data_IF_087508969921
#
_entry.id   IF_087508969921
#
_cell.length_a   1.000
_cell.length_b   1.000
_cell.length_c   1.000
_cell.angle_alpha   90.00
_cell.angle_beta   90.00
_cell.angle_gamma   90.00
#
_symmetry.space_group_name_H-M   'P 1'
#
loop_
_entity.id
_entity.type
_entity.pdbx_description
1 polymer ?
#
# COMPACT_ATOMS: atom_id res chain seq x y z
N UNK A 1 -62.15 23.80 13.32
CA UNK A 1 -61.37 23.89 13.26
C UNK A 1 -60.06 24.43 13.14
N UNK A 2 -59.04 23.40 13.54
CA UNK A 2 -57.53 23.71 13.96
C UNK A 2 -56.60 22.94 12.80
N UNK A 3 -56.05 23.90 12.20
CA UNK A 3 -55.00 22.98 11.14
C UNK A 3 -53.94 22.15 11.92
N UNK A 4 -53.70 20.85 11.25
CA UNK A 4 -52.94 20.12 11.39
C UNK A 4 -51.91 20.68 10.45
N UNK A 5 -50.68 21.21 10.63
CA UNK A 5 -49.99 21.47 9.90
C UNK A 5 -48.53 20.15 10.20
N UNK A 6 -49.07 19.13 9.71
CA UNK A 6 -48.13 18.15 9.59
C UNK A 6 -47.12 18.39 8.21
N UNK A 7 -46.03 18.67 8.41
CA UNK A 7 -45.13 18.85 7.19
C UNK A 7 -44.53 17.88 6.79
N UNK A 8 -44.75 17.93 5.53
CA UNK A 8 -44.38 16.31 4.55
C UNK A 8 -42.95 16.37 4.82
N UNK A 9 -41.78 16.95 5.52
CA UNK A 9 -40.57 16.82 5.21
C UNK A 9 -39.71 15.44 5.17
N UNK A 10 -39.72 14.75 5.74
CA UNK A 10 -39.43 12.97 5.27
C UNK A 10 -39.30 12.92 3.63
N UNK A 11 -40.47 12.40 3.64
CA UNK A 11 -41.09 12.14 1.93
C UNK A 11 -40.12 13.26 0.84
N UNK A 12 -40.28 14.43 0.89
CA UNK A 12 -39.94 15.15 -0.32
C UNK A 12 -38.28 15.17 -0.02
N UNK A 13 -37.33 14.67 1.20
CA UNK A 13 -36.20 14.54 0.98
C UNK A 13 -35.54 13.38 0.37
N UNK A 14 -36.69 12.17 1.04
CA UNK A 14 -36.05 11.19 0.82
C UNK A 14 -36.34 11.07 -0.80
N UNK A 15 -37.24 11.37 -1.72
CA UNK A 15 -37.86 11.74 -2.62
C UNK A 15 -36.71 12.40 -3.90
N UNK A 16 -36.39 13.29 -3.42
CA UNK A 16 -35.26 14.01 -4.17
C UNK A 16 -33.91 13.32 -4.08
N UNK A 17 -33.66 12.22 -2.90
CA UNK A 17 -32.86 11.24 -2.54
C UNK A 17 -32.69 10.61 -3.72
N UNK A 18 -34.16 10.02 -4.18
CA UNK A 18 -34.34 9.23 -5.22
C UNK A 18 -33.67 9.44 -6.27
N UNK A 19 -34.26 10.86 -6.99
CA UNK A 19 -34.42 11.46 -7.92
C UNK A 19 -32.92 11.78 -8.51
N UNK A 20 -31.52 11.92 -6.92
CA UNK A 20 -30.57 12.29 -7.69
C UNK A 20 -29.61 11.14 -7.51
N UNK A 21 -30.03 9.95 -7.26
CA UNK A 21 -29.42 8.36 -7.05
C UNK A 21 -29.56 7.97 -8.84
N UNK A 22 -31.17 8.16 -8.82
CA UNK A 22 -31.43 7.86 -10.39
C UNK A 22 -30.65 8.35 -11.43
N UNK A 23 -30.78 9.81 -11.79
CA UNK A 23 -30.37 10.45 -12.45
C UNK A 23 -28.43 10.29 -12.54
N UNK A 24 -27.99 9.67 -11.00
CA UNK A 24 -26.59 10.03 -11.38
C UNK A 24 -26.35 8.16 -11.94
N UNK A 25 -26.89 7.42 -11.99
CA UNK A 25 -27.04 6.04 -12.25
C UNK A 25 -27.59 6.09 -13.50
N UNK A 26 -28.47 6.95 -14.05
CA UNK A 26 -28.76 7.19 -15.43
C UNK A 26 -27.22 7.13 -16.49
N UNK A 27 -26.51 8.30 -16.00
CA UNK A 27 -25.61 8.58 -16.55
C UNK A 27 -24.59 7.24 -16.69
N UNK A 28 -24.60 6.60 -15.25
CA UNK A 28 -23.51 5.17 -15.54
C UNK A 28 -23.75 4.29 -16.33
N UNK A 29 -24.76 4.32 -16.50
CA UNK A 29 -25.31 2.92 -17.24
C UNK A 29 -25.45 3.25 -18.83
N UNK A 30 -25.13 2.61 -20.04
CA UNK A 30 -25.78 2.45 -21.56
C UNK A 30 -27.14 2.36 -21.34
N UNK A 31 -27.73 3.03 -22.09
CA UNK A 31 -29.30 2.64 -22.80
C UNK A 31 -30.14 1.57 -22.42
N UNK A 32 -29.26 0.66 -22.79
CA UNK A 32 -30.16 -1.08 -22.75
C UNK A 32 -30.17 -1.43 -20.81
N UNK A 33 -30.36 -0.22 -20.33
CA UNK A 33 -30.96 -1.05 -18.65
C UNK A 33 -31.50 0.18 -18.12
N UNK A 34 -32.66 0.70 -18.71
CA UNK A 34 -33.82 1.73 -18.02
C UNK A 34 -34.37 0.77 -16.96
N UNK A 35 -34.17 -0.60 -16.30
CA UNK A 35 -34.95 -1.52 -15.96
C UNK A 35 -34.07 -2.21 -14.39
N UNK A 36 -32.89 -0.79 -13.89
CA UNK A 36 -32.57 -1.06 -12.87
C UNK A 36 -33.51 -1.55 -11.37
N UNK A 37 -33.89 -2.58 -11.55
CA UNK A 37 -35.10 -3.46 -10.58
C UNK A 37 -35.73 -2.72 -9.45
N UNK A 38 -36.32 -1.42 -9.66
CA UNK A 38 -37.20 -0.68 -8.15
C UNK A 38 -38.17 -2.08 -8.05
N UNK A 39 -37.96 -2.80 -7.43
CA UNK A 39 -38.72 -4.17 -6.87
C UNK A 39 -39.08 -3.94 -5.49
N UNK A 40 -39.31 -2.73 -4.31
CA UNK A 40 -39.85 -2.71 -3.11
C UNK A 40 -40.99 -3.69 -2.95
N UNK A 41 -40.56 -5.05 -2.80
CA UNK A 41 -41.88 -5.77 -2.27
C UNK A 41 -41.73 -5.67 -0.87
N UNK A 42 -41.06 -5.89 -0.16
CA UNK A 42 -41.09 -6.06 1.55
C UNK A 42 -39.83 -5.31 1.71
N UNK A 43 -39.47 -5.36 3.90
CA UNK A 43 -38.64 -4.60 4.58
C UNK A 43 -37.42 -4.58 4.10
N UNK A 44 -37.04 -6.01 4.12
CA UNK A 44 -35.93 -5.72 3.47
C UNK A 44 -35.10 -5.75 2.08
N UNK A 45 -35.86 -5.37 1.14
CA UNK A 45 -35.94 -4.92 -0.15
C UNK A 45 -36.04 -3.55 -0.50
N UNK A 46 -36.77 -2.66 0.68
CA UNK A 46 -36.65 -1.48 1.32
C UNK A 46 -35.18 -1.02 1.51
N UNK A 47 -34.66 -1.69 2.87
CA UNK A 47 -33.34 -1.64 3.37
C UNK A 47 -32.51 -1.41 2.59
N UNK A 48 -32.36 -2.51 1.25
CA UNK A 48 -31.57 -2.78 0.65
C UNK A 48 -31.14 -1.33 -0.62
N UNK A 49 -32.48 -1.08 -0.77
CA UNK A 49 -32.62 -0.22 -1.68
C UNK A 49 -32.45 1.17 -0.85
N UNK A 50 -32.41 1.53 0.36
CA UNK A 50 -32.17 2.84 0.67
C UNK A 50 -30.60 2.86 0.79
N UNK A 51 -30.04 1.31 1.52
CA UNK A 51 -28.50 1.62 1.25
C UNK A 51 -27.93 1.95 0.01
N UNK A 52 -28.02 1.21 -1.55
CA UNK A 52 -27.78 1.63 -2.34
C UNK A 52 -28.37 3.35 -2.51
N UNK A 53 -29.14 4.00 -2.27
CA UNK A 53 -29.84 5.08 -2.79
C UNK A 53 -28.58 6.21 -1.97
N UNK A 54 -28.02 5.72 -0.73
CA UNK A 54 -27.60 6.28 0.10
C UNK A 54 -26.01 6.24 -0.64
N UNK A 55 -25.03 5.29 -0.44
CA UNK A 55 -23.67 4.76 -1.49
C UNK A 55 -24.04 5.79 -2.60
N UNK A 56 -24.90 5.78 -3.74
CA UNK A 56 -25.15 6.83 -4.46
C UNK A 56 -24.96 7.75 -4.68
N UNK A 57 -25.58 8.44 -3.39
CA UNK A 57 -25.73 9.68 -3.34
C UNK A 57 -24.39 10.33 -3.41
N UNK A 58 -23.34 9.33 -2.05
CA UNK A 58 -22.46 9.75 -1.56
C UNK A 58 -21.36 10.07 -2.76
N UNK A 59 -21.41 9.04 -3.71
CA UNK A 59 -20.86 8.83 -4.73
C UNK A 59 -21.06 10.30 -5.43
N UNK A 60 -21.99 9.96 -6.10
CA UNK A 60 -21.88 11.95 -6.79
C UNK A 60 -21.79 12.99 -6.42
N UNK A 61 -21.89 13.30 -4.96
CA UNK A 61 -21.35 14.43 -3.52
C UNK A 61 -19.71 14.49 -4.22
N UNK A 62 -18.84 13.01 -4.06
CA UNK A 62 -17.77 13.29 -4.69
C UNK A 62 -17.03 13.35 -5.95
N UNK A 63 -17.77 12.94 -6.77
CA UNK A 63 -17.85 13.19 -7.98
C UNK A 63 -17.56 14.92 -8.18
N UNK A 64 -19.34 15.70 -7.94
CA UNK A 64 -19.25 16.57 -8.25
C UNK A 64 -18.28 17.55 -7.10
N UNK A 65 -18.16 16.95 -5.88
CA UNK A 65 -17.18 18.24 -5.40
C UNK A 65 -15.51 18.26 -5.84
N UNK A 66 -15.01 16.96 -6.57
CA UNK A 66 -13.91 16.47 -7.14
C UNK A 66 -13.44 17.13 -8.12
N UNK A 67 -14.65 17.46 -8.99
CA UNK A 67 -15.21 17.94 -10.55
C UNK A 67 -14.94 16.97 -11.25
N UNK A 68 -15.03 15.48 -10.82
CA UNK A 68 -14.49 14.18 -11.81
C UNK A 68 -15.64 13.76 -13.10
N UNK A 69 -14.65 13.13 -13.90
CA UNK A 69 -15.48 13.13 -15.00
C UNK A 69 -15.96 11.76 -15.18
N UNK A 70 -17.39 11.78 -15.18
CA UNK A 70 -17.95 10.49 -15.16
C UNK A 70 -18.03 9.57 -16.54
N UNK A 71 -17.53 8.50 -16.35
CA UNK A 71 -17.85 7.11 -17.87
C UNK A 71 -18.54 6.19 -17.49
N UNK A 72 -19.70 5.71 -18.35
CA UNK A 72 -20.76 4.58 -18.18
C UNK A 72 -19.70 3.50 -18.36
N UNK A 73 -20.24 2.88 -17.39
CA UNK A 73 -19.55 1.12 -17.12
C UNK A 73 -20.40 0.21 -16.96
N UNK A 74 -19.96 -1.13 -17.93
CA UNK A 74 -21.08 -1.86 -17.54
C UNK A 74 -21.84 -2.86 -16.86
N UNK A 75 -23.24 -3.40 -17.24
CA UNK A 75 -24.05 -3.60 -16.01
C UNK A 75 -23.23 -4.68 -15.63
N UNK A 76 -22.78 -5.53 -16.34
CA UNK A 76 -21.61 -6.84 -15.72
C UNK A 76 -20.78 -6.13 -14.32
N UNK A 77 -20.14 -4.81 -14.46
CA UNK A 77 -19.78 -4.36 -13.13
C UNK A 77 -20.95 -3.64 -12.22
N UNK A 78 -21.92 -3.03 -12.79
CA UNK A 78 -22.88 -2.03 -11.85
C UNK A 78 -23.43 -3.05 -11.38
N UNK A 79 -24.24 -3.82 -11.92
CA UNK A 79 -25.25 -4.55 -10.98
C UNK A 79 -24.52 -5.73 -9.78
N UNK A 80 -23.54 -6.53 -9.88
CA UNK A 80 -22.94 -6.92 -8.82
C UNK A 80 -22.21 -5.87 -7.54
N UNK A 81 -21.68 -4.81 -8.13
CA UNK A 81 -21.51 -3.93 -7.24
C UNK A 81 -23.21 -3.27 -6.25
N UNK A 82 -24.03 -2.98 -7.10
CA UNK A 82 -25.21 -2.54 -6.29
C UNK A 82 -25.75 -3.66 -5.52
N UNK A 83 -25.42 -4.95 -5.73
CA UNK A 83 -26.30 -5.74 -5.16
C UNK A 83 -25.49 -6.16 -3.73
N UNK A 84 -24.12 -5.82 -4.10
CA UNK A 84 -23.33 -6.20 -2.83
C UNK A 84 -23.03 -4.72 -1.89
N UNK A 85 -23.30 -3.45 -2.59
CA UNK A 85 -23.67 -2.85 -1.64
C UNK A 85 -24.62 -2.10 -1.03
N UNK A 86 -25.64 -3.07 -1.28
CA UNK A 86 -27.05 -2.72 -1.06
C UNK A 86 -26.79 -3.36 0.67
N UNK A 87 -25.87 -4.72 1.07
CA UNK A 87 -25.98 -4.80 2.14
C UNK A 87 -25.25 -4.28 3.22
N UNK A 88 -24.25 -3.68 2.84
CA UNK A 88 -23.17 -3.27 3.91
C UNK A 88 -24.19 -2.05 4.93
N UNK A 89 -24.37 -1.84 5.95
CA UNK A 89 -24.67 -1.56 6.63
C UNK A 89 -24.02 -0.77 7.98
N UNK A 90 -22.66 -0.50 7.73
CA UNK A 90 -21.53 0.61 8.34
C UNK A 90 -21.57 1.51 7.54
N UNK A 91 -21.81 2.26 8.18
CA UNK A 91 -21.70 4.20 7.92
C UNK A 91 -20.15 4.53 7.31
N UNK A 92 -19.19 3.86 7.17
CA UNK A 92 -17.71 4.00 7.09
C UNK A 92 -17.48 2.91 5.91
N UNK A 93 -17.65 1.74 5.91
CA UNK A 93 -18.03 0.79 4.85
C UNK A 93 -18.41 1.24 4.05
N UNK A 94 -19.72 1.83 3.70
CA UNK A 94 -20.60 2.71 2.82
C UNK A 94 -20.22 3.95 2.00
N UNK A 95 -18.83 4.50 2.88
CA UNK A 95 -18.34 5.69 1.99
C UNK A 95 -16.94 4.84 1.50
N UNK A 96 -16.26 3.84 1.80
CA UNK A 96 -15.41 3.18 0.86
C UNK A 96 -16.38 2.92 -0.25
N UNK A 97 -17.81 1.86 -0.39
CA UNK A 97 -18.15 1.67 -1.53
C UNK A 97 -18.65 2.61 -2.42
N UNK A 98 -18.79 4.20 -2.17
CA UNK A 98 -19.13 4.91 -2.29
C UNK A 98 -17.41 5.72 -3.27
N UNK A 99 -16.79 5.23 -2.84
CA UNK A 99 -15.39 5.95 -3.20
C UNK A 99 -15.08 5.13 -4.34
N UNK A 100 -15.04 3.15 -4.05
CA UNK A 100 -15.21 2.62 -5.00
C UNK A 100 -15.86 2.55 -6.53
N UNK A 101 -17.27 2.76 -5.85
CA UNK A 101 -18.09 3.70 -7.58
C UNK A 101 -17.17 4.43 -8.09
N UNK A 102 -16.76 5.46 -7.34
CA UNK A 102 -16.10 6.98 -7.82
C UNK A 102 -15.35 6.63 -9.08
N UNK A 103 -14.05 5.52 -8.38
CA UNK A 103 -12.92 5.06 -8.92
C UNK A 103 -13.02 4.21 -10.34
N UNK A 104 -14.55 3.64 -10.18
CA UNK A 104 -15.12 2.81 -11.44
C UNK A 104 -15.54 3.78 -12.87
N UNK A 105 -15.74 5.21 -11.95
CA UNK A 105 -16.51 5.86 -13.31
C UNK A 105 -15.52 6.94 -13.51
N UNK A 106 -14.57 7.25 -12.97
CA UNK A 106 -13.60 7.95 -13.33
C UNK A 106 -13.22 7.95 -14.41
N UNK A 107 -13.12 8.71 -15.32
CA UNK A 107 -12.37 8.10 -16.87
C UNK A 107 -11.08 8.61 -16.87
N UNK A 108 -10.20 9.32 -15.58
CA UNK A 108 -8.94 9.24 -15.95
C UNK A 108 -8.29 7.78 -15.06
N UNK A 109 -9.19 7.34 -14.45
CA UNK A 109 -8.49 6.50 -13.07
C UNK A 109 -9.21 4.55 -13.85
N UNK A 110 -10.49 4.45 -14.76
CA UNK A 110 -10.86 4.06 -15.05
C UNK A 110 -10.49 2.59 -14.50
N UNK A 111 -10.58 2.47 -13.39
CA UNK A 111 -10.63 0.62 -12.53
C UNK A 111 -11.58 0.48 -12.67
N UNK A 112 -12.16 -0.56 -13.74
CA UNK A 112 -13.14 -1.12 -13.50
C UNK A 112 -12.86 -2.59 -13.68
N UNK A 113 -12.46 -2.76 -12.01
CA UNK A 113 -12.26 -4.30 -11.99
C UNK A 113 -13.57 -4.91 -11.03
N UNK A 114 -13.66 -6.21 -10.88
CA UNK A 114 -15.03 -6.63 -10.60
C UNK A 114 -14.08 -7.55 -9.07
N UNK A 115 -13.47 -7.53 -8.66
CA UNK A 115 -12.79 -8.18 -7.48
C UNK A 115 -12.55 -7.67 -6.85
N UNK A 116 -12.81 -6.00 -7.05
CA UNK A 116 -12.58 -4.95 -5.75
C UNK A 116 -13.78 -5.22 -5.00
N UNK A 117 -15.29 -5.08 -5.37
CA UNK A 117 -16.53 -5.31 -4.83
C UNK A 117 -16.43 -6.37 -3.92
N UNK A 118 -16.27 -7.54 -4.36
CA UNK A 118 -16.40 -8.57 -3.95
C UNK A 118 -15.02 -8.26 -2.74
N UNK A 119 -14.28 -8.22 -2.07
CA UNK A 119 -12.71 -7.95 -1.55
C UNK A 119 -13.67 -7.32 -0.31
N UNK A 120 -14.35 -6.39 -0.82
CA UNK A 120 -14.89 -4.86 0.08
C UNK A 120 -15.95 -5.67 0.73
N UNK A 121 -17.02 -6.79 0.19
CA UNK A 121 -18.04 -7.21 0.66
C UNK A 121 -17.69 -8.06 1.45
N UNK A 122 -16.12 -8.67 1.90
CA UNK A 122 -16.20 -9.58 2.73
C UNK A 122 -15.20 -9.12 3.67
N UNK A 123 -14.89 -7.87 3.89
CA UNK A 123 -14.11 -7.51 4.59
C UNK A 123 -14.60 -6.72 6.13
N UNK A 124 -14.72 -7.21 6.93
CA UNK A 124 -14.89 -6.46 8.47
C UNK A 124 -14.34 -5.24 8.20
N UNK A 125 -15.49 -3.76 9.32
CA UNK A 125 -14.58 -2.46 9.40
C UNK A 125 -13.67 -2.21 10.00
N UNK A 126 -13.40 -3.81 11.24
CA UNK A 126 -12.28 -3.72 11.56
C UNK A 126 -10.49 -4.36 11.00
N UNK A 127 -10.71 -5.40 10.10
CA UNK A 127 -10.50 -5.40 8.87
C UNK A 127 -9.68 -4.66 7.71
N UNK A 128 -10.59 -3.72 7.62
CA UNK A 128 -10.50 -2.58 6.56
C UNK A 128 -9.52 -1.16 7.09
N UNK A 129 -9.68 -1.40 8.49
CA UNK A 129 -9.31 0.35 9.19
C UNK A 129 -7.50 -0.77 9.45
N UNK A 130 -7.02 -2.16 9.65
CA UNK A 130 -6.06 -2.32 9.91
C UNK A 130 -5.59 -2.19 8.40
N UNK A 131 -5.62 -2.42 7.40
CA UNK A 131 -5.26 -2.80 6.01
C UNK A 131 -5.16 -0.81 5.41
N UNK A 132 -5.74 -0.08 5.80
CA UNK A 132 -5.65 1.18 5.49
C UNK A 132 -4.70 1.84 6.41
N UNK A 133 -4.56 1.66 7.85
CA UNK A 133 -3.76 2.32 8.76
C UNK A 133 -2.25 1.15 8.10
N UNK A 134 -2.19 -0.10 7.51
CA UNK A 134 -1.12 0.00 7.20
C UNK A 134 -0.19 0.47 5.86
N UNK A 135 -1.18 1.07 5.11
CA UNK A 135 -1.04 1.11 3.99
C UNK A 135 -0.60 2.94 4.13
N UNK A 136 -0.95 3.89 4.93
CA UNK A 136 -1.08 5.23 5.53
C UNK A 136 0.73 5.01 5.99
N UNK A 137 0.58 3.81 6.94
CA UNK A 137 2.07 4.15 7.83
C UNK A 137 3.44 3.67 6.55
N UNK A 138 2.59 2.72 5.45
CA UNK A 138 3.81 2.54 4.43
C UNK A 138 4.28 3.60 3.66
N UNK A 139 3.13 4.42 3.07
CA UNK A 139 2.96 6.04 2.16
C UNK A 139 4.43 6.32 2.98
N UNK A 140 3.63 6.75 4.40
CA UNK A 140 4.76 7.95 5.30
C UNK A 140 5.98 7.20 5.41
N UNK A 141 6.71 5.68 5.93
CA UNK A 141 7.89 5.37 5.59
C UNK A 141 8.46 5.80 4.49
N UNK A 142 8.18 5.15 3.46
CA UNK A 142 8.39 5.41 2.39
C UNK A 142 8.64 6.14 1.43
N UNK A 143 7.68 7.76 1.75
CA UNK A 143 8.24 8.93 1.43
C UNK A 143 9.05 9.76 2.08
N UNK A 144 9.66 9.24 3.34
CA UNK A 144 10.14 9.63 3.95
C UNK A 144 12.21 9.26 3.87
N UNK A 145 12.19 7.70 3.17
CA UNK A 145 12.99 7.12 3.16
C UNK A 145 13.46 8.13 1.68
N UNK A 146 12.33 8.21 0.61
CA UNK A 146 12.85 8.51 -0.75
C UNK A 146 13.16 10.45 -0.50
N UNK A 147 12.53 10.96 0.31
CA UNK A 147 13.27 12.24 0.80
C UNK A 147 14.90 11.90 1.22
N UNK A 148 15.04 11.15 2.50
CA UNK A 148 16.25 10.92 2.33
C UNK A 148 17.31 10.26 1.33
N UNK A 149 16.77 9.57 0.34
CA UNK A 149 17.70 9.21 -0.77
C UNK A 149 18.11 9.96 -1.61
N UNK A 150 16.95 11.14 -1.94
CA UNK A 150 17.76 12.28 -2.52
C UNK A 150 18.11 13.19 -2.17
N UNK A 151 18.10 13.03 -1.19
CA UNK A 151 19.49 14.12 -0.79
C UNK A 151 20.66 13.54 -0.26
N UNK A 152 20.54 12.78 0.05
CA UNK A 152 22.19 11.19 0.13
C UNK A 152 22.55 11.56 -1.17
N UNK A 153 21.31 11.29 -2.67
CA UNK A 153 21.99 11.45 -3.55
C UNK A 153 22.68 12.88 -4.73
N UNK A 154 21.93 13.79 -3.98
CA UNK A 154 22.43 14.51 -4.33
C UNK A 154 23.97 15.09 -3.83
N UNK A 155 24.20 15.11 -2.62
CA UNK A 155 25.37 15.23 -1.98
C UNK A 155 26.29 13.99 -2.34
N UNK A 156 26.07 12.78 -2.64
CA UNK A 156 26.62 11.79 -3.20
C UNK A 156 27.10 11.98 -4.58
N UNK A 157 26.75 12.90 -5.27
CA UNK A 157 27.08 13.02 -6.83
C UNK A 157 28.41 13.51 -6.98
N UNK A 158 28.52 14.60 -5.88
CA UNK A 158 29.55 15.92 -6.19
C UNK A 158 30.67 15.01 -5.26
N UNK A 159 30.53 14.01 -4.19
CA UNK A 159 31.35 13.54 -3.21
C UNK A 159 32.12 12.26 -4.27
N UNK A 160 30.94 11.67 -4.62
CA UNK A 160 31.71 10.71 -5.66
C UNK A 160 32.32 10.78 -7.10
N UNK A 161 32.42 12.31 -7.32
CA UNK A 161 33.12 12.78 -8.86
C UNK A 161 34.60 13.37 -8.01
N UNK A 162 34.47 14.22 -7.04
CA UNK A 162 35.49 14.56 -6.21
C UNK A 162 36.32 13.42 -5.84
N UNK A 163 35.94 12.17 -5.59
CA UNK A 163 37.00 10.93 -5.29
C UNK A 163 37.30 10.54 -6.22
N UNK A 164 36.66 10.30 -7.22
CA UNK A 164 36.86 9.27 -8.21
C UNK A 164 38.16 10.43 -9.05
N UNK A 165 38.26 12.05 -9.29
CA UNK A 165 39.59 12.28 -9.87
C UNK A 165 40.44 12.26 -8.97
N UNK A 166 40.43 12.48 -7.61
CA UNK A 166 41.56 11.87 -6.97
C UNK A 166 42.16 10.76 -6.62
N UNK A 167 40.87 9.69 -7.16
CA UNK A 167 41.31 8.04 -7.23
C UNK A 167 42.33 8.37 -8.46
N UNK A 168 41.63 8.90 -9.57
CA UNK A 168 42.26 8.89 -11.17
C UNK A 168 43.53 9.60 -11.11
N UNK A 169 44.21 10.64 -10.19
CA UNK A 169 45.58 11.21 -9.66
C UNK A 169 46.40 10.23 -9.37
N UNK A 170 45.70 9.71 -8.19
CA UNK A 170 46.75 8.73 -7.22
C UNK A 170 47.17 7.56 -8.03
N UNK A 171 46.23 7.01 -8.64
CA UNK A 171 46.88 5.92 -9.92
C UNK A 171 47.46 6.49 -10.58
N UNK A 172 47.26 7.49 -11.45
CA UNK A 172 48.54 7.91 -12.50
C UNK A 172 49.71 8.25 -11.79
N UNK A 173 49.67 8.66 -10.58
CA UNK A 173 50.82 8.94 -9.90
C UNK A 173 51.96 7.92 -9.77
N UNK A 174 50.55 6.79 -9.16
CA UNK A 174 51.14 5.15 -8.61
C UNK A 174 51.89 4.85 -10.02
N UNK A 175 51.23 4.66 -11.21
CA UNK A 175 51.84 4.13 -12.65
C UNK A 175 52.96 5.45 -13.18
N UNK A 176 53.65 6.79 -12.64
CA UNK A 176 54.38 7.26 -13.32
C UNK A 176 55.87 6.75 -12.52
N UNK A 177 55.25 6.65 -10.74
CA UNK A 177 56.47 6.31 -9.72
C UNK A 177 56.83 4.59 -10.17
N UNK A 178 55.65 3.70 -10.53
CA UNK A 178 56.75 2.62 -11.00
C UNK A 178 55.95 1.76 -11.85
N UNK A 179 56.91 2.11 -13.37
CA UNK A 179 56.16 2.00 -14.80
C UNK A 179 56.26 0.61 -14.87
N UNK A 180 57.44 -0.19 -14.66
CA UNK A 180 57.55 -1.75 -14.57
C UNK A 180 57.60 -2.57 -13.24
N UNK A 181 57.35 -1.83 -12.51
CA UNK A 181 56.89 -2.51 -10.74
C UNK A 181 58.40 -2.14 -10.39
N UNK A 182 59.20 -2.15 -10.94
CA UNK A 182 60.36 -1.03 -10.17
C UNK A 182 59.95 -0.01 -9.29
N UNK A 183 60.42 -0.38 -7.74
CA UNK A 183 59.98 0.52 -6.91
C UNK A 183 58.34 0.19 -6.30
N UNK A 184 57.78 -1.34 -6.52
CA UNK A 184 56.50 -1.63 -6.20
C UNK A 184 57.04 -1.78 -4.39
N UNK A 185 57.53 -1.51 -3.95
CA UNK A 185 57.61 -1.62 -2.27
C UNK A 185 58.42 0.18 -1.30
N UNK A 186 58.50 0.79 -2.30
CA UNK A 186 58.64 2.10 -1.98
C UNK A 186 58.25 2.53 -1.12
N UNK A 187 58.64 3.15 0.19
CA UNK A 187 57.50 4.04 1.08
C UNK A 187 56.59 4.71 -0.04
N UNK A 188 56.61 5.84 -0.87
CA UNK A 188 56.22 6.40 -1.81
C UNK A 188 54.82 5.93 -2.06
N UNK A 189 55.16 4.39 -3.05
CA UNK A 189 54.09 3.49 -3.49
C UNK A 189 53.41 3.16 -2.49
N UNK A 190 53.69 2.63 -1.32
CA UNK A 190 52.94 1.84 0.03
C UNK A 190 51.92 3.00 0.32
N UNK A 191 52.38 4.25 0.60
CA UNK A 191 51.45 5.30 0.96
C UNK A 191 50.46 5.30 -0.31
N UNK A 192 50.88 5.84 -1.17
CA UNK A 192 50.10 6.11 -2.43
C UNK A 192 48.71 4.76 -2.33
N UNK A 193 49.17 3.61 -2.67
CA UNK A 193 48.18 2.34 -2.28
C UNK A 193 47.17 2.48 -1.40
N UNK A 194 48.01 2.64 0.01
CA UNK A 194 46.99 3.09 1.39
C UNK A 194 45.79 4.52 0.76
N UNK A 195 46.20 5.11 0.33
CA UNK A 195 45.26 6.52 -0.23
C UNK A 195 44.32 5.76 -0.96
N UNK A 196 44.73 5.41 -2.35
CA UNK A 196 43.66 4.29 -2.69
C UNK A 196 42.59 3.43 -2.46
N UNK A 197 43.21 2.62 -1.51
CA UNK A 197 42.09 1.87 -0.60
C UNK A 197 41.40 2.47 0.06
N UNK A 198 41.58 3.77 0.87
CA UNK A 198 40.86 4.39 1.48
C UNK A 198 40.01 5.01 0.77
N UNK A 199 40.20 5.94 -0.25
CA UNK A 199 39.22 6.06 -1.06
C UNK A 199 38.32 5.24 -1.91
N UNK A 200 38.67 3.96 -2.23
CA UNK A 200 37.84 3.20 -2.88
C UNK A 200 36.89 2.61 -1.45
N UNK A 201 37.26 2.45 -0.46
CA UNK A 201 36.54 2.08 0.76
C UNK A 201 35.43 3.03 0.71
N UNK A 202 35.45 4.67 0.82
CA UNK A 202 34.54 5.61 0.81
C UNK A 202 33.54 5.54 -0.47
N UNK A 203 34.07 5.08 -1.85
CA UNK A 203 33.46 4.65 -2.50
C UNK A 203 32.23 4.01 -2.41
N UNK A 204 32.70 2.90 -2.35
CA UNK A 204 32.34 1.60 -1.35
C UNK A 204 30.94 1.68 -0.78
N UNK A 205 31.78 1.89 0.59
CA UNK A 205 30.53 2.57 1.52
C UNK A 205 29.15 3.56 1.20
N UNK A 206 29.89 4.88 0.73
CA UNK A 206 28.45 5.72 -0.47
C UNK A 206 27.42 5.11 -1.00
N UNK A 207 27.90 3.40 -2.05
CA UNK A 207 27.62 2.83 -3.09
C UNK A 207 26.20 1.67 -1.65
N UNK A 208 26.59 1.10 -0.33
CA UNK A 208 26.48 0.32 0.33
C UNK A 208 25.11 0.93 0.89
N UNK A 209 25.24 2.47 1.25
CA UNK A 209 24.34 3.36 1.81
C UNK A 209 23.42 3.62 1.29
N UNK A 210 23.39 3.99 0.09
CA UNK A 210 22.49 3.62 -1.11
C UNK A 210 21.95 2.56 -1.31
N UNK A 211 22.31 1.88 -1.50
CA UNK A 211 21.41 -0.34 -1.69
C UNK A 211 20.42 -0.31 -0.38
N UNK A 212 21.53 0.34 0.94
CA UNK A 212 20.67 -0.01 2.22
C UNK A 212 19.63 0.87 1.93
N UNK A 213 19.12 2.04 1.72
CA UNK A 213 17.99 2.46 1.46
C UNK A 213 17.16 2.51 0.33
N UNK A 214 17.48 2.01 -0.73
CA UNK A 214 16.94 1.59 -1.85
C UNK A 214 16.17 0.08 -1.08
N UNK A 215 17.24 -0.93 -0.39
CA UNK A 215 16.22 -1.70 0.17
C UNK A 215 15.48 -2.16 1.21
N UNK A 216 15.54 -0.62 2.00
CA UNK A 216 14.39 -0.22 3.25
C UNK A 216 13.30 0.53 2.90
N UNK A 217 13.08 1.00 1.27
CA UNK A 217 11.99 1.21 0.46
C UNK A 217 11.47 0.25 0.44
N UNK A 218 11.99 -0.95 -0.13
CA UNK A 218 11.00 -1.93 -1.05
C UNK A 218 10.50 -2.74 0.06
N UNK A 219 10.78 -2.89 0.90
CA UNK A 219 10.33 -3.59 2.33
C UNK A 219 9.28 -3.87 2.78
N UNK A 220 8.79 -4.96 2.73
CA UNK A 220 6.78 -4.72 3.17
C UNK A 220 7.03 -4.19 3.93
N UNK A 221 5.54 -4.19 4.60
CA UNK A 221 4.88 -3.60 5.95
C UNK A 221 4.40 -4.52 6.40
N UNK A 222 4.76 -5.04 7.96
CA UNK A 222 4.41 -5.97 8.27
C UNK A 222 2.72 -5.40 9.22
N UNK A 223 1.88 -6.58 9.11
CA UNK A 223 0.99 -6.28 9.89
C UNK A 223 0.97 -7.09 11.40
N UNK A 224 0.59 -5.54 12.24
CA UNK A 224 0.37 -5.50 13.72
C UNK A 224 -0.90 -6.41 13.79
N UNK A 225 -0.75 -8.41 15.05
CA UNK A 225 -1.41 -8.90 14.91
C UNK A 225 -2.44 -8.44 15.99
N UNK A 226 -1.77 -7.88 17.34
CA UNK A 226 -2.33 -7.34 18.32
C UNK A 226 -3.36 -6.47 18.50
N UNK A 227 -4.52 -6.37 17.11
CA UNK A 227 -5.57 -5.50 16.96
C UNK A 227 -6.88 -6.26 16.31
N UNK A 228 -6.03 -7.42 15.89
CA UNK A 228 -7.08 -8.57 15.15
C UNK A 228 -7.29 -9.81 16.07
N UNK A 229 -8.75 -10.19 15.72
CA UNK A 229 -8.98 -11.15 15.88
C UNK A 229 -8.37 -12.70 15.23
N UNK A 230 -8.12 -13.13 15.50
CA UNK A 230 -7.56 -14.76 14.97
C UNK A 230 -8.31 -14.82 13.92
N UNK A 231 -9.30 -15.36 13.55
CA UNK A 231 -10.62 -15.28 12.31
C UNK A 231 -11.02 -13.92 11.27
N UNK A 232 -10.43 -12.91 11.86
CA UNK A 232 -10.09 -11.83 10.96
C UNK A 232 -8.61 -11.01 10.54
N UNK A 233 -7.68 -12.05 10.79
CA UNK A 233 -6.20 -12.15 10.41
C UNK A 233 -6.45 -13.16 9.25
N UNK A 234 -7.32 -14.68 9.73
CA UNK A 234 -7.60 -15.82 8.86
C UNK A 234 -8.33 -15.43 7.29
N UNK A 235 -9.06 -14.39 7.52
CA UNK A 235 -10.11 -13.57 6.28
C UNK A 235 -8.88 -13.17 5.50
N UNK A 236 -8.27 -12.16 5.88
CA UNK A 236 -7.17 -11.34 5.70
C UNK A 236 -5.98 -11.78 4.26
N UNK A 237 -5.89 -13.15 5.09
CA UNK A 237 -5.30 -14.18 4.02
C UNK A 237 -5.53 -14.57 3.32
N UNK A 238 -6.65 -15.33 3.68
CA UNK A 238 -7.76 -15.96 2.62
C UNK A 238 -7.68 -15.66 1.57
N UNK A 239 -8.18 -14.01 1.93
CA UNK A 239 -8.77 -12.89 0.73
C UNK A 239 -7.49 -12.74 -0.02
N UNK A 240 -6.00 -13.17 0.18
CA UNK A 240 -5.16 -12.73 -0.39
C UNK A 240 -4.06 -11.47 -0.08
N UNK A 241 -4.83 -10.76 0.55
CA UNK A 241 -4.49 -9.64 1.26
C UNK A 241 -3.30 -9.73 1.73
N UNK A 242 -2.61 -10.36 2.12
CA UNK A 242 -1.29 -10.59 3.58
C UNK A 242 -1.14 -11.93 3.19
N UNK A 243 0.41 -11.87 2.97
CA UNK A 243 1.15 -12.86 3.28
C UNK A 243 1.69 -13.54 4.71
N UNK A 244 1.69 -14.71 5.34
CA UNK A 244 2.37 -15.22 6.31
C UNK A 244 3.85 -15.80 5.95
N UNK A 245 4.56 -15.04 6.42
CA UNK A 245 6.02 -15.30 6.21
C UNK A 245 6.89 -15.76 8.28
N UNK A 246 6.80 -16.81 8.13
CA UNK A 246 7.83 -17.67 9.14
C UNK A 246 8.89 -17.44 9.56
N UNK A 247 9.57 -16.09 10.24
CA UNK A 247 11.11 -16.42 10.72
C UNK A 247 11.18 -17.50 10.91
N UNK A 248 12.14 -18.34 10.82
CA UNK A 248 13.10 -19.21 10.75
C UNK A 248 13.74 -18.57 11.80
N UNK A 249 13.92 -18.57 12.96
CA UNK A 249 14.66 -17.71 14.45
C UNK A 249 15.56 -19.44 14.57
N UNK A 250 16.65 -19.21 14.13
CA UNK A 250 17.70 -20.09 14.14
C UNK A 250 18.33 -19.12 15.38
N UNK A 251 17.45 -19.04 16.51
CA UNK A 251 18.07 -18.80 17.85
C UNK A 251 19.93 -19.53 18.11
N UNK A 252 20.81 -19.20 18.82
CA UNK A 252 22.01 -19.99 18.45
C UNK A 252 21.64 -20.19 20.44
N UNK A 253 20.35 -21.40 20.16
CA UNK A 253 20.63 -22.53 21.08
C UNK A 253 22.11 -22.77 21.13
N UNK A 254 23.32 -22.60 21.48
CA UNK A 254 24.05 -23.51 22.12
C UNK A 254 24.09 -24.37 23.08
N UNK A 255 23.73 -25.97 21.95
CA UNK A 255 23.60 -26.67 23.05
C UNK A 255 24.61 -27.00 23.87
N UNK A 256 24.07 -26.99 25.43
CA UNK A 256 24.49 -27.51 26.48
C UNK A 256 24.84 -28.57 26.53
N UNK A 257 26.19 -29.27 25.45
CA UNK A 257 26.30 -30.73 25.79
C UNK A 257 26.38 -30.61 27.61
N UNK A 258 25.88 -31.24 27.78
CA UNK A 258 25.79 -32.45 29.29
C UNK A 258 27.30 -32.61 29.83
N UNK A 259 27.76 -32.25 30.72
CA UNK A 259 29.21 -32.28 31.02
C UNK A 259 28.80 -33.60 31.88
N UNK A 260 28.61 -35.01 30.97
CA UNK A 260 28.05 -36.44 31.41
C UNK A 260 29.70 -36.32 32.09
N UNK A 261 29.30 -37.09 33.22
CA UNK A 261 30.18 -37.62 34.46
C UNK A 261 31.22 -38.16 33.73
N UNK A 262 33.03 -37.89 33.60
CA UNK A 262 34.04 -38.75 33.36
C UNK A 262 33.65 -39.91 33.75
N UNK A 263 33.13 -41.07 32.79
CA UNK A 263 33.20 -42.40 33.27
C UNK A 263 34.52 -42.67 33.58
N UNK A 264 35.24 -43.29 34.02
CA UNK A 264 35.40 -44.46 34.48
C UNK A 264 35.85 -45.09 33.17
N UNK A 265 36.49 -45.12 32.84
CA UNK A 265 38.16 -45.68 31.54
C UNK A 265 38.91 -46.43 32.63
N UNK A 266 38.37 -47.27 33.40
CA UNK A 266 39.49 -48.76 33.95
C UNK A 266 40.55 -48.80 33.08
N UNK A 267 41.88 -48.14 33.62
CA UNK A 267 42.95 -49.14 32.81
C UNK A 267 43.00 -51.08 33.47
N UNK A 268 43.04 -51.41 32.13
CA UNK A 268 43.88 -52.39 32.53
C UNK A 268 45.28 -52.38 32.41
#
# INVERSE_FOLDING_TARGET
MSDDKKIDVSSTTIEKGIDVAKSFVDKLVSPSIEELGLLVKDQISLWRFNNQIKILNKAKSICEKNQINVTAIPAKLLCPYLENASLEDDNELQDKWAILLVNMVDSKQNIQNHVFPYILSQLSKDEFNLLESVLIEKKRRTSELEKELASFCKDKENIENNLKSELLDLEKNLKELSPNGKYAYSKESMELRSSIRSISGELQSIKFKESRLKRKIATPEVIPEQNLKEFEMANIIRLGLAKVVYESNAGTHSIDIPAGDRDSYTSV
#
